data_IF_580700137440
#
_entry.id   IF_580700137440
#
_cell.length_a   1.000
_cell.length_b   1.000
_cell.length_c   1.000
_cell.angle_alpha   90.00
_cell.angle_beta   90.00
_cell.angle_gamma   90.00
#
_symmetry.space_group_name_H-M   'P 1'
#
loop_
_entity.id
_entity.type
_entity.pdbx_description
1 polymer ?
#
# COMPACT_ATOMS: atom_id res chain seq x y z
N UNK A 1 -21.38 -1.48 13.82
CA UNK A 1 -20.74 -0.91 12.86
C UNK A 1 -19.22 -0.78 12.64
N UNK A 2 -18.39 -0.12 13.65
CA UNK A 2 -17.14 -0.52 13.55
C UNK A 2 -16.51 -1.43 13.50
N UNK A 3 -16.65 -2.92 13.61
CA UNK A 3 -16.09 -4.29 13.55
C UNK A 3 -16.28 -4.43 11.84
N UNK A 4 -17.66 -4.59 11.15
CA UNK A 4 -17.75 -4.90 9.65
C UNK A 4 -16.94 -3.90 9.02
N UNK A 5 -17.43 -2.65 8.65
CA UNK A 5 -16.61 -2.08 8.13
C UNK A 5 -15.14 -1.88 8.11
N UNK A 6 -14.06 -1.95 9.56
CA UNK A 6 -12.94 -2.71 9.91
C UNK A 6 -13.24 -3.76 8.98
N UNK A 7 -13.73 -4.93 8.94
CA UNK A 7 -13.07 -5.62 8.42
C UNK A 7 -13.17 -6.14 7.36
N UNK A 8 -14.08 -5.34 6.21
CA UNK A 8 -14.17 -5.33 4.69
C UNK A 8 -12.87 -4.08 4.36
N UNK A 9 -12.46 -3.35 4.76
CA UNK A 9 -11.54 -2.42 4.22
C UNK A 9 -9.83 -3.33 4.90
N UNK A 10 -9.58 -3.82 5.77
CA UNK A 10 -8.90 -5.26 6.24
C UNK A 10 -8.32 -6.26 5.37
N UNK A 11 -9.58 -6.46 4.89
CA UNK A 11 -9.76 -7.31 3.81
C UNK A 11 -8.96 -6.81 2.81
N UNK A 12 -9.47 -5.75 2.30
CA UNK A 12 -9.02 -5.10 0.79
C UNK A 12 -7.80 -4.37 0.93
N UNK A 13 -6.81 -4.12 2.47
CA UNK A 13 -6.15 -3.72 2.59
C UNK A 13 -4.76 -5.14 2.49
N UNK A 14 -5.43 -6.25 3.12
CA UNK A 14 -4.29 -7.41 3.26
C UNK A 14 -4.25 -7.85 1.43
N UNK A 15 -5.09 -7.87 0.66
CA UNK A 15 -5.41 -8.48 -0.36
C UNK A 15 -4.06 -7.49 -1.30
N UNK A 16 -4.35 -6.48 -1.20
CA UNK A 16 -2.76 -5.14 -1.85
C UNK A 16 -1.73 -5.43 -1.33
N UNK A 17 -1.50 -6.00 0.37
CA UNK A 17 -0.56 -6.20 0.61
C UNK A 17 0.10 -7.61 -0.15
N UNK A 18 -0.64 -9.11 -0.29
CA UNK A 18 -0.74 -10.38 -0.77
C UNK A 18 -0.05 -9.83 -1.96
N UNK A 19 -0.73 -9.34 -2.90
CA UNK A 19 -0.73 -9.28 -4.42
C UNK A 19 1.03 -8.50 -4.78
N UNK A 20 1.34 -7.40 -3.83
CA UNK A 20 2.46 -6.64 -3.77
C UNK A 20 3.61 -8.01 -3.43
N UNK A 21 3.61 -8.43 -2.40
CA UNK A 21 4.38 -9.93 -2.20
C UNK A 21 4.37 -10.90 -3.18
N UNK A 22 3.46 -11.63 -3.83
CA UNK A 22 3.34 -11.99 -4.95
C UNK A 22 4.60 -11.21 -5.79
N UNK A 23 4.26 -10.11 -6.62
CA UNK A 23 5.14 -9.47 -7.47
C UNK A 23 6.27 -9.87 -7.24
N UNK A 24 6.42 -9.24 -5.68
CA UNK A 24 8.08 -9.25 -5.11
C UNK A 24 9.27 -10.16 -5.18
N UNK A 25 8.36 -11.63 -4.80
CA UNK A 25 8.72 -12.44 -5.09
C UNK A 25 9.11 -13.35 -6.06
N UNK A 26 8.29 -12.70 -7.20
CA UNK A 26 8.60 -13.32 -8.70
C UNK A 26 9.48 -12.52 -9.44
N UNK A 27 9.77 -11.13 -9.18
CA UNK A 27 10.80 -10.59 -9.25
C UNK A 27 12.39 -11.14 -8.69
N UNK A 28 12.07 -11.24 -7.17
CA UNK A 28 13.31 -11.86 -6.81
C UNK A 28 13.88 -13.19 -7.59
N UNK A 29 12.87 -13.99 -7.53
CA UNK A 29 13.17 -15.52 -8.21
C UNK A 29 13.29 -15.11 -9.31
N UNK A 30 13.32 -14.40 -10.46
CA UNK A 30 13.90 -13.80 -12.04
C UNK A 30 15.24 -13.40 -11.90
N UNK A 31 15.41 -12.70 -11.01
CA UNK A 31 16.23 -11.88 -11.02
C UNK A 31 17.68 -11.80 -10.26
N UNK A 32 17.11 -13.32 -9.15
CA UNK A 32 17.78 -13.78 -8.58
C UNK A 32 18.66 -12.60 -7.17
N UNK A 33 17.59 -11.76 -6.68
CA UNK A 33 17.77 -10.89 -5.78
C UNK A 33 16.63 -11.19 -4.38
N UNK A 34 17.34 -10.39 -3.63
CA UNK A 34 16.25 -10.33 -2.40
C UNK A 34 14.40 -9.72 -2.74
N UNK A 35 13.76 -9.99 -2.44
CA UNK A 35 12.33 -9.51 -2.51
C UNK A 35 12.55 -7.94 -1.82
N UNK A 36 11.98 -6.87 -2.81
CA UNK A 36 12.24 -5.19 -2.16
C UNK A 36 11.31 -5.24 -1.02
N UNK A 37 11.86 -4.61 -0.02
CA UNK A 37 11.04 -4.64 1.41
C UNK A 37 10.16 -3.61 1.51
N UNK A 38 8.85 -4.04 2.54
CA UNK A 38 7.77 -3.01 2.35
C UNK A 38 8.11 -1.87 3.06
N UNK A 39 8.20 -0.72 2.65
CA UNK A 39 8.37 0.69 3.36
C UNK A 39 7.17 1.03 4.37
N UNK A 40 7.16 2.30 4.64
CA UNK A 40 5.88 2.93 5.49
C UNK A 40 4.87 4.02 4.32
N UNK A 41 5.61 3.88 3.23
CA UNK A 41 5.08 5.02 2.05
C UNK A 41 4.06 3.92 1.34
N UNK A 42 4.56 2.72 1.12
CA UNK A 42 3.61 1.34 0.69
C UNK A 42 2.40 1.06 1.42
N UNK A 43 2.85 1.01 2.54
CA UNK A 43 1.59 0.89 3.63
C UNK A 43 0.80 1.81 3.59
N UNK A 44 1.12 3.27 3.73
CA UNK A 44 -0.18 4.69 4.02
C UNK A 44 -0.66 4.02 1.99
N UNK A 45 0.18 3.92 1.07
CA UNK A 45 -0.47 3.53 -0.24
C UNK A 45 -1.45 2.44 -0.39
N UNK A 46 -1.36 1.56 0.59
CA UNK A 46 -2.30 0.39 0.59
C UNK A 46 -3.45 0.72 1.61
N UNK A 47 -3.18 1.59 2.49
CA UNK A 47 -4.52 1.93 3.63
C UNK A 47 -5.44 3.14 2.88
N UNK A 48 -4.94 3.96 1.99
CA UNK A 48 -6.01 4.73 0.38
C UNK A 48 -6.45 3.64 -0.18
N UNK A 49 -5.51 3.05 -0.93
CA UNK A 49 -6.41 2.28 -1.87
C UNK A 49 -7.18 1.84 -1.28
N UNK A 50 -7.03 0.62 -0.20
CA UNK A 50 -8.30 -0.28 0.73
C UNK A 50 -9.31 0.66 0.61
N UNK A 51 -8.84 2.24 1.49
CA UNK A 51 -9.88 2.82 1.78
C UNK A 51 -10.93 3.03 0.30
N UNK A 52 -10.01 3.85 -0.98
CA UNK A 52 -10.66 3.70 -2.41
C UNK A 52 -11.79 2.34 -3.03
N UNK A 53 -11.32 1.26 -2.48
CA UNK A 53 -12.26 0.32 -3.14
C UNK A 53 -13.44 -0.09 -2.66
N UNK A 54 -13.65 0.49 -0.97
CA UNK A 54 -14.99 0.72 0.06
C UNK A 54 -15.84 1.55 -1.28
N UNK A 55 -16.86 0.97 -1.81
CA UNK A 55 -18.15 1.92 -2.22
C UNK A 55 -18.84 2.22 -1.32
N UNK A 56 -19.64 2.81 -1.54
CA UNK A 56 -20.52 3.55 -0.88
C UNK A 56 -21.87 3.02 -0.42
N UNK A 57 -22.17 1.68 -1.69
CA UNK A 57 -23.50 0.70 -0.95
C UNK A 57 -22.90 0.05 -0.01
N UNK A 58 -21.51 -0.44 0.15
CA UNK A 58 -20.86 -1.26 1.33
C UNK A 58 -21.44 -0.17 2.30
N UNK A 59 -21.04 1.28 2.31
CA UNK A 59 -20.53 1.94 3.78
C UNK A 59 -22.70 1.54 4.35
N UNK A 60 -23.11 1.90 2.94
CA UNK A 60 -24.46 2.43 3.43
C UNK A 60 -24.87 1.12 4.31
N UNK A 61 -24.74 -0.27 3.80
CA UNK A 61 -25.20 -1.38 3.85
C UNK A 61 -24.76 -1.78 5.27
N UNK A 62 -23.55 -1.11 5.69
CA UNK A 62 -22.96 -1.83 7.08
C UNK A 62 -23.50 -0.89 8.24
N UNK A 63 -23.95 0.54 7.70
CA UNK A 63 -24.57 1.59 8.61
C UNK A 63 -26.48 0.59 8.46
N UNK A 64 -26.82 0.29 8.11
CA UNK A 64 -27.93 -0.46 8.21
C UNK A 64 -27.66 -1.75 8.78
N UNK A 65 -26.72 -2.43 8.49
CA UNK A 65 -26.43 -3.97 9.43
C UNK A 65 -26.06 -3.20 10.99
N UNK A 66 -25.51 -1.90 11.15
CA UNK A 66 -25.22 -1.54 12.44
C UNK A 66 -26.97 -1.01 13.08
N UNK A 67 -28.07 -1.13 12.39
CA UNK A 67 -29.01 -0.38 12.67
C UNK A 67 -29.40 1.29 13.07
N UNK A 68 -28.17 1.88 12.43
CA UNK A 68 -28.10 2.97 12.39
C UNK A 68 -29.12 3.69 11.61
N UNK A 69 -29.22 3.06 10.25
CA UNK A 69 -30.42 3.20 9.07
C UNK A 69 -31.82 1.89 9.33
N UNK A 70 -33.00 3.18 9.12
CA UNK A 70 -33.77 1.97 9.51
C UNK A 70 -33.84 1.24 7.50
N UNK A 71 -34.01 -0.07 8.31
CA UNK A 71 -34.19 -1.17 7.25
C UNK A 71 -35.75 -1.04 6.46
N UNK A 72 -36.15 -0.68 5.42
CA UNK A 72 -37.01 -0.89 4.40
C UNK A 72 -37.12 -2.62 4.26
N UNK A 73 -38.74 -2.94 4.51
CA UNK A 73 -39.11 -4.39 3.71
C UNK A 73 -38.28 -5.49 2.52
N UNK A 74 -37.71 -3.91 1.59
CA UNK A 74 -37.43 -4.37 0.70
C UNK A 74 -35.50 -3.94 0.85
N UNK A 75 -35.08 -3.93 2.06
CA UNK A 75 -33.53 -3.74 1.86
C UNK A 75 -33.20 -5.15 2.18
N UNK A 76 -32.24 -5.96 1.42
CA UNK A 76 -31.42 -7.01 1.23
C UNK A 76 -30.34 -7.07 2.40
N UNK A 77 -29.87 -7.42 3.38
CA UNK A 77 -28.69 -6.85 4.31
C UNK A 77 -27.83 -7.96 4.04
N UNK A 78 -28.02 -9.07 3.16
CA UNK A 78 -27.47 -10.40 2.71
C UNK A 78 -25.48 -10.03 1.95
N UNK A 79 -26.08 -8.94 1.38
CA UNK A 79 -25.18 -7.79 0.16
C UNK A 79 -23.74 -8.10 0.99
N UNK A 80 -24.21 -8.09 2.21
CA UNK A 80 -22.49 -7.69 3.03
C UNK A 80 -22.33 -8.71 3.10
N UNK A 81 -22.52 -9.45 3.75
CA UNK A 81 -22.05 -11.18 4.27
C UNK A 81 -21.49 -11.48 2.95
N UNK A 82 -22.39 -11.59 1.84
CA UNK A 82 -21.79 -11.80 0.36
C UNK A 82 -20.61 -11.18 0.45
N UNK A 83 -20.28 -9.85 -0.06
CA UNK A 83 -19.11 -9.20 0.38
C UNK A 83 -17.98 -9.89 0.66
N UNK A 84 -18.51 -9.86 2.04
CA UNK A 84 -16.92 -10.32 2.36
C UNK A 84 -16.84 -11.80 2.80
N UNK A 85 -17.37 -12.32 2.14
CA UNK A 85 -17.46 -13.86 1.91
C UNK A 85 -16.14 -13.88 0.30
N UNK A 86 -16.80 -12.93 -0.39
CA UNK A 86 -16.10 -13.08 -1.65
C UNK A 86 -14.52 -12.11 -1.18
N UNK A 87 -14.62 -11.52 -0.48
CA UNK A 87 -13.41 -10.77 -0.28
C UNK A 87 -12.20 -12.06 0.33
N UNK A 88 -12.93 -12.61 1.33
CA UNK A 88 -11.77 -13.92 2.21
C UNK A 88 -11.77 -15.02 0.90
N UNK A 89 -12.49 -15.19 0.24
CA UNK A 89 -12.14 -16.24 -0.69
C UNK A 89 -11.24 -16.00 -1.70
N UNK A 90 -11.03 -14.21 -2.38
CA UNK A 90 -10.19 -13.83 -3.27
C UNK A 90 -8.79 -13.84 -2.08
N UNK A 91 -8.82 -13.59 -1.24
CA UNK A 91 -7.47 -13.10 -0.51
C UNK A 91 -6.78 -15.07 -0.40
N UNK A 92 -7.65 -15.66 0.13
CA UNK A 92 -7.15 -17.46 0.07
C UNK A 92 -6.58 -17.64 -1.45
N UNK A 93 -7.43 -17.12 -2.30
CA UNK A 93 -6.67 -17.54 -3.68
C UNK A 93 -5.26 -16.61 -3.62
N UNK A 94 -5.26 -15.36 -3.41
CA UNK A 94 -4.01 -14.77 -3.59
C UNK A 94 -2.46 -15.40 -2.44
N UNK A 95 -3.35 -15.51 -1.10
CA UNK A 95 -2.30 -16.18 -0.21
C UNK A 95 -1.76 -17.67 -0.77
N UNK A 96 -2.83 -18.68 -1.89
CA UNK A 96 -2.07 -19.60 -1.97
C UNK A 96 -1.39 -19.03 -3.19
N UNK A 97 -1.26 -18.78 -3.88
CA UNK A 97 0.03 -18.20 -4.88
C UNK A 97 1.53 -17.61 -4.12
N UNK A 98 1.32 -17.44 -3.51
CA UNK A 98 3.01 -16.99 -2.17
C UNK A 98 3.68 -18.15 -2.62
N UNK A 99 4.71 -18.03 -2.11
CA UNK A 99 5.90 -19.58 -2.17
C UNK A 99 6.45 -20.17 -0.67
N UNK A 100 4.99 -20.46 0.13
CA UNK A 100 5.09 -21.01 1.05
C UNK A 100 4.80 -22.33 1.26
N UNK A 101 5.51 -23.35 1.82
CA UNK A 101 4.59 -24.60 2.25
C UNK A 101 3.55 -24.55 2.66
N UNK A 102 3.65 -24.28 3.52
CA UNK A 102 2.29 -23.96 4.68
C UNK A 102 1.52 -22.96 4.97
N UNK A 103 1.07 -22.40 3.95
CA UNK A 103 0.47 -20.73 4.23
C UNK A 103 -0.69 -21.18 4.78
N UNK A 104 -0.59 -20.20 5.89
CA UNK A 104 -1.45 -19.40 6.51
C UNK A 104 -3.14 -19.08 6.06
N UNK A 105 -3.98 -19.70 6.27
CA UNK A 105 -5.71 -19.30 5.69
C UNK A 105 -6.03 -18.23 6.17
N UNK A 106 -7.44 -17.22 4.92
CA UNK A 106 -7.36 -16.29 4.82
C UNK A 106 -8.49 -15.44 6.26
N UNK A 107 -8.76 -16.44 6.96
CA UNK A 107 -9.33 -16.36 8.21
C UNK A 107 -8.40 -16.06 8.89
N UNK A 108 -7.21 -16.94 9.40
CA UNK A 108 -6.27 -17.29 10.40
C UNK A 108 -5.69 -15.57 10.48
N UNK A 109 -5.42 -15.30 8.76
CA UNK A 109 -4.49 -14.32 8.30
C UNK A 109 -5.44 -12.79 9.09
N UNK A 110 -6.80 -12.45 8.56
CA UNK A 110 -7.51 -11.59 9.00
C UNK A 110 -7.47 -11.71 10.68
N UNK A 111 -7.77 -12.52 11.11
CA UNK A 111 -7.81 -12.34 12.55
C UNK A 111 -6.59 -12.73 13.27
N UNK A 112 -5.27 -11.85 13.04
CA UNK A 112 -3.92 -12.25 12.98
C UNK A 112 -3.85 -10.91 14.39
N UNK A 113 -4.73 -10.06 14.34
CA UNK A 113 -4.57 -8.83 15.03
C UNK A 113 -5.58 -8.80 16.06
N UNK A 114 -6.30 -9.78 16.43
CA UNK A 114 -7.39 -10.48 17.67
C UNK A 114 -6.53 -11.41 18.34
N UNK A 115 -5.25 -11.80 17.91
CA UNK A 115 -5.08 -12.92 18.30
C UNK A 115 -3.51 -12.02 18.92
N UNK A 116 -3.27 -11.06 18.48
CA UNK A 116 -2.17 -9.94 19.68
C UNK A 116 -2.36 -9.49 20.51
N UNK A 117 -3.88 -9.44 21.03
CA UNK A 117 -4.60 -8.70 22.49
C UNK A 117 -3.39 -8.95 23.66
N UNK A 118 -2.47 -8.83 23.42
CA UNK A 118 -1.14 -8.09 24.58
C UNK A 118 -2.14 -6.35 24.65
N UNK A 119 -3.19 -6.45 24.71
CA UNK A 119 -3.93 -5.28 24.76
C UNK A 119 -3.92 -4.71 26.55
N UNK A 120 -3.30 -4.78 27.11
CA UNK A 120 -2.43 -4.34 28.22
C UNK A 120 -1.79 -3.33 27.58
N UNK A 121 -2.89 -1.80 27.47
CA UNK A 121 -2.50 -0.65 27.04
C UNK A 121 -1.57 -0.22 28.21
N UNK A 122 -0.03 0.46 27.91
CA UNK A 122 0.78 0.86 28.63
C UNK A 122 0.03 1.73 29.80
N UNK A 123 0.17 0.93 30.89
CA UNK A 123 -0.06 1.78 32.07
C UNK A 123 0.61 3.23 32.35
N UNK A 124 -0.24 3.95 33.35
CA UNK A 124 0.03 5.25 33.36
C UNK A 124 1.59 5.65 33.50
N UNK A 125 1.95 4.27 34.51
CA UNK A 125 3.22 4.26 34.82
C UNK A 125 4.35 4.13 33.76
N UNK A 126 4.24 3.28 32.68
CA UNK A 126 5.10 3.13 31.70
C UNK A 126 5.31 4.05 30.56
N UNK A 127 4.08 4.75 31.16
CA UNK A 127 3.57 6.25 30.06
C UNK A 127 4.64 7.77 30.84
N UNK A 128 4.50 7.27 31.98
CA UNK A 128 5.41 8.37 32.45
C UNK A 128 6.66 8.00 32.38
N UNK A 129 6.74 6.71 32.93
CA UNK A 129 8.79 6.04 32.91
C UNK A 129 9.14 6.65 31.14
N UNK A 130 8.34 6.27 30.04
CA UNK A 130 8.87 6.39 28.59
C UNK A 130 8.96 7.89 28.42
N UNK A 131 8.05 8.94 29.28
CA UNK A 131 8.30 9.98 29.13
C UNK A 131 9.28 10.92 29.90
N UNK A 132 9.50 10.38 30.62
CA UNK A 132 10.87 10.50 31.71
C UNK A 132 12.41 10.35 30.85
N UNK A 133 12.25 8.95 30.30
CA UNK A 133 13.26 8.80 29.69
C UNK A 133 13.68 9.37 28.46
N UNK A 134 12.77 9.83 27.52
CA UNK A 134 13.09 10.68 26.22
C UNK A 134 13.58 12.30 26.40
N UNK A 135 13.29 12.62 27.93
CA UNK A 135 13.93 14.47 28.46
C UNK A 135 15.49 13.99 28.43
N UNK A 136 16.77 12.70 28.08
CA UNK A 136 17.76 12.55 28.58
C UNK A 136 18.55 11.94 27.47
N UNK A 137 17.95 11.59 26.47
CA UNK A 137 18.33 10.77 24.56
C UNK A 137 17.92 11.66 24.02
N UNK A 138 19.12 12.61 23.12
CA UNK A 138 18.64 12.76 21.63
C UNK A 138 18.33 11.26 21.30
N UNK A 139 17.60 11.62 20.28
CA UNK A 139 17.34 10.31 19.37
C UNK A 139 19.11 9.70 18.43
N UNK A 140 19.20 8.63 19.46
CA UNK A 140 20.58 8.18 18.75
C UNK A 140 19.59 7.54 17.22
N UNK A 141 20.37 7.95 16.43
CA UNK A 141 19.92 8.05 15.18
C UNK A 141 20.31 6.33 15.17
N UNK A 142 19.57 5.30 14.48
CA UNK A 142 20.11 3.97 14.25
C UNK A 142 21.12 3.56 13.20
N UNK A 143 22.43 3.51 13.07
CA UNK A 143 23.43 3.42 12.65
C UNK A 143 23.40 2.69 11.77
N UNK A 144 22.31 1.52 11.77
CA UNK A 144 21.93 0.93 10.63
C UNK A 144 20.48 1.07 10.04
N UNK A 145 20.08 2.13 10.46
CA UNK A 145 19.13 2.57 9.38
C UNK A 145 19.38 2.92 8.12
N UNK A 146 19.32 1.94 6.78
CA UNK A 146 19.84 2.16 5.52
C UNK A 146 19.17 3.46 5.17
N UNK A 147 18.95 4.68 4.64
CA UNK A 147 18.08 5.85 4.45
C UNK A 147 17.78 5.47 3.20
N UNK A 148 16.04 5.37 3.35
CA UNK A 148 15.09 4.83 2.24
C UNK A 148 16.24 5.29 0.85
N UNK A 149 15.92 4.38 -0.41
CA UNK A 149 17.12 4.82 -1.68
C UNK A 149 16.34 5.97 -2.06
N UNK A 150 16.26 7.45 -1.63
CA UNK A 150 15.62 8.48 -2.59
C UNK A 150 16.58 8.67 -4.23
N UNK A 151 16.13 7.86 -5.22
CA UNK A 151 15.80 7.79 -6.65
C UNK A 151 16.16 9.36 -6.74
N UNK A 152 17.15 10.02 -7.32
CA UNK A 152 17.06 11.68 -7.61
C UNK A 152 16.08 11.38 -9.25
N UNK A 153 15.88 12.70 -9.28
CA UNK A 153 14.52 13.53 -10.06
C UNK A 153 15.41 12.66 -11.68
N UNK A 154 16.59 13.42 -11.60
CA UNK A 154 17.52 12.85 -13.18
C UNK A 154 17.94 11.54 -13.14
N UNK A 155 17.57 10.68 -12.32
CA UNK A 155 18.03 9.06 -11.96
C UNK A 155 16.36 8.06 -12.24
N UNK A 156 15.92 8.98 -11.78
CA UNK A 156 14.13 8.73 -12.54
C UNK A 156 13.87 8.89 -13.54
N UNK A 157 14.10 10.27 -14.28
CA UNK A 157 14.07 10.41 -15.80
C UNK A 157 15.03 8.99 -16.55
N UNK A 158 16.39 9.01 -16.48
CA UNK A 158 17.18 8.35 -16.75
C UNK A 158 16.41 6.99 -17.06
N UNK A 159 15.97 6.33 -16.08
CA UNK A 159 15.24 4.99 -16.39
C UNK A 159 13.96 5.04 -16.69
N UNK A 160 13.26 6.11 -16.86
CA UNK A 160 12.35 6.51 -18.08
C UNK A 160 12.36 6.36 -19.39
N UNK A 161 13.80 7.29 -19.79
CA UNK A 161 14.46 6.76 -21.15
C UNK A 161 14.43 5.51 -21.55
N UNK A 162 15.24 5.08 -20.58
CA UNK A 162 15.52 3.47 -20.92
C UNK A 162 14.27 2.80 -21.32
N UNK A 163 13.41 2.38 -20.51
CA UNK A 163 12.32 1.93 -20.64
C UNK A 163 11.70 2.33 -21.89
N UNK A 164 11.58 3.73 -22.18
CA UNK A 164 11.14 3.98 -23.22
C UNK A 164 11.61 3.59 -24.91
N UNK A 165 12.96 3.50 -24.47
CA UNK A 165 14.16 3.52 -25.35
C UNK A 165 14.12 1.36 -25.17
N UNK A 166 13.86 0.66 -24.13
CA UNK A 166 13.59 -0.98 -24.41
C UNK A 166 12.46 -1.30 -25.26
N UNK A 167 11.21 -0.36 -24.85
CA UNK A 167 9.56 -1.07 -25.74
C UNK A 167 9.53 -0.45 -27.09
N UNK A 168 10.67 0.74 -27.37
CA UNK A 168 10.76 1.05 -29.18
C UNK A 168 11.48 0.03 -29.70
N UNK A 169 12.24 -0.92 -29.38
CA UNK A 169 13.77 -1.45 -29.63
C UNK A 169 13.14 -2.94 -29.46
N UNK A 170 12.24 -3.57 -28.61
CA UNK A 170 12.12 -4.99 -27.89
C UNK A 170 11.52 -5.25 -29.36
N UNK A 171 11.46 -6.74 -29.90
CA UNK A 171 10.94 -7.57 -30.26
C UNK A 171 9.66 -8.50 -29.49
N UNK A 172 10.42 -8.43 -28.22
CA UNK A 172 9.44 -10.31 -27.74
C UNK A 172 8.75 -9.44 -26.47
N UNK A 173 8.42 -8.28 -26.30
CA UNK A 173 7.31 -7.45 -25.18
C UNK A 173 7.60 -6.61 -25.99
N UNK A 174 6.01 -6.22 -26.38
CA UNK A 174 5.20 -5.17 -26.88
C UNK A 174 4.62 -4.61 -26.06
N UNK A 175 4.54 -3.21 -25.87
CA UNK A 175 3.38 -1.91 -25.35
C UNK A 175 2.45 -1.66 -26.38
N UNK A 176 1.41 -2.07 -25.93
CA UNK A 176 0.28 -1.00 -26.90
C UNK A 176 -0.05 0.65 -26.95
N UNK A 177 -0.36 1.05 -27.58
CA UNK A 177 -0.67 2.53 -27.48
C UNK A 177 -0.66 3.17 -26.19
N UNK A 178 -1.73 2.58 -25.68
CA UNK A 178 -2.30 3.35 -24.45
C UNK A 178 -0.91 2.94 -23.01
N UNK A 179 -0.12 2.25 -22.92
CA UNK A 179 1.02 1.84 -21.88
C UNK A 179 2.23 2.95 -22.31
N UNK A 180 2.30 2.89 -24.08
CA UNK A 180 3.07 4.05 -23.89
C UNK A 180 2.85 5.58 -23.90
N UNK A 181 1.30 5.58 -24.79
CA UNK A 181 1.08 7.00 -23.44
C UNK A 181 0.88 7.17 -22.15
N UNK A 182 0.95 6.22 -21.01
CA UNK A 182 0.96 6.39 -19.91
C UNK A 182 2.61 7.11 -19.53
N UNK A 183 3.39 6.09 -20.25
CA UNK A 183 5.12 6.13 -20.19
C UNK A 183 5.80 7.26 -20.48
N UNK A 184 4.63 8.07 -21.58
CA UNK A 184 5.22 9.17 -22.15
C UNK A 184 4.86 10.66 -21.30
N UNK A 185 3.51 10.06 -20.42
CA UNK A 185 2.84 11.28 -19.43
C UNK A 185 3.49 11.07 -18.21
N UNK A 186 4.23 9.57 -17.60
CA UNK A 186 4.90 9.59 -16.14
C UNK A 186 6.46 10.15 -16.87
N UNK A 187 6.51 10.40 -17.60
CA UNK A 187 8.30 10.70 -18.45
C UNK A 187 7.94 12.33 -18.48
N UNK A 188 6.83 13.05 -19.34
CA UNK A 188 6.58 14.80 -19.25
C UNK A 188 6.66 14.82 -17.48
N UNK A 189 5.90 14.53 -16.69
CA UNK A 189 5.42 14.85 -15.54
C UNK A 189 6.81 14.95 -14.53
N UNK A 190 7.69 14.12 -14.84
CA UNK A 190 8.76 13.91 -13.84
C UNK A 190 9.57 15.33 -14.50
N UNK A 191 9.59 15.10 -15.58
CA UNK A 191 10.67 16.57 -16.40
C UNK A 191 10.06 18.31 -15.77
N UNK A 192 8.87 18.02 -15.94
CA UNK A 192 8.06 19.42 -15.69
C UNK A 192 8.95 19.70 -14.12
N UNK A 193 8.45 18.31 -13.26
CA UNK A 193 8.69 18.57 -12.02
C UNK A 193 10.45 18.84 -11.38
N UNK A 194 11.28 18.36 -12.61
CA UNK A 194 12.77 18.40 -12.70
C UNK A 194 13.22 20.23 -12.62
N UNK A 195 12.33 21.06 -13.82
CA UNK A 195 12.75 22.16 -14.64
C UNK A 195 11.97 23.24 -13.85
N UNK A 196 10.93 22.75 -12.93
CA UNK A 196 9.92 23.76 -11.80
C UNK A 196 11.09 24.10 -11.11
N UNK A 197 11.81 23.03 -10.39
CA UNK A 197 12.37 22.79 -8.92
C UNK A 197 14.24 23.36 -9.28
N UNK A 198 14.70 23.49 -10.86
CA UNK A 198 15.10 24.02 -10.62
C UNK A 198 15.34 25.89 -10.96
N UNK A 199 16.05 26.41 -9.60
CA UNK A 199 15.91 27.68 -9.80
C UNK A 199 16.28 28.62 -10.53
N UNK A 200 15.49 29.26 -11.44
CA UNK A 200 15.37 30.28 -11.90
C UNK A 200 16.70 31.32 -11.63
N UNK A 201 17.52 31.74 -11.75
CA UNK A 201 17.84 32.69 -11.10
C UNK A 201 17.02 33.83 -11.87
N UNK A 202 16.83 34.93 -10.87
CA UNK A 202 16.10 35.85 -11.20
C UNK A 202 17.35 36.98 -11.89
N UNK A 203 17.02 37.58 -12.67
CA UNK A 203 17.76 38.89 -13.23
C UNK A 203 19.08 39.61 -12.37
N UNK A 204 18.16 39.85 -11.38
CA UNK A 204 18.13 40.54 -10.05
C UNK A 204 20.16 40.12 -9.26
N UNK A 205 20.06 38.70 -9.29
CA UNK A 205 21.22 38.22 -8.76
C UNK A 205 22.34 38.52 -9.71
N UNK A 206 22.41 38.74 -10.38
CA UNK A 206 23.49 39.41 -11.47
C UNK A 206 23.91 41.22 -11.81
N UNK A 207 23.31 42.01 -10.84
CA UNK A 207 23.79 43.16 -11.01
C UNK A 207 23.90 44.06 -9.38
#
# INVERSE_FOLDING_TARGET
MQKLLILLRLAQYRKLLVRNRIEAYEISQELNKEPIPINIHDSINFSINAWNSVSQQTIVNCWKHAGILLISETDEIDEIEDQAFQDEMELQDLINKLPFDDPMDADEFLCIDDCLKSNEGLTDDEIVSMVKSNNNNEPEADPNEVPPVVISVTKALGYLDDLVLFFKHSSDVCINSNESNVLQKLRHQVLKSHINNSKQTTLDSFF
#
